data_IF_923463721229
#
_entry.id   IF_923463721229
#
_cell.length_a   1.000
_cell.length_b   1.000
_cell.length_c   1.000
_cell.angle_alpha   90.00
_cell.angle_beta   90.00
_cell.angle_gamma   90.00
#
_symmetry.space_group_name_H-M   'P 1'
#
loop_
_entity.id
_entity.type
_entity.pdbx_description
1 polymer ?
#
# COMPACT_ATOMS: atom_id res chain seq x y z
N UNK A 1 -63.66 7.15 43.38
CA UNK A 1 -62.28 8.00 42.52
C UNK A 1 -61.05 7.35 42.12
N UNK A 2 -60.87 5.71 41.93
CA UNK A 2 -59.71 4.98 41.55
C UNK A 2 -59.70 4.40 40.28
N UNK A 3 -61.40 4.21 39.68
CA UNK A 3 -61.03 3.05 38.19
C UNK A 3 -61.27 4.07 36.92
N UNK A 4 -61.16 5.21 36.81
CA UNK A 4 -60.84 5.87 35.56
C UNK A 4 -59.35 6.54 35.89
N UNK A 5 -58.59 6.52 36.61
CA UNK A 5 -56.76 6.22 36.50
C UNK A 5 -56.58 5.10 35.62
N UNK A 6 -56.74 4.21 35.86
CA UNK A 6 -56.12 2.51 35.37
C UNK A 6 -56.60 2.48 33.97
N UNK A 7 -57.85 3.39 33.09
CA UNK A 7 -58.46 3.12 31.91
C UNK A 7 -57.47 4.18 31.44
N UNK A 8 -57.00 5.02 31.51
CA UNK A 8 -56.49 6.02 30.75
C UNK A 8 -55.05 5.43 30.94
N UNK A 9 -54.53 4.91 31.60
CA UNK A 9 -53.00 3.92 31.82
C UNK A 9 -52.97 3.08 30.51
N UNK A 10 -54.13 2.51 30.75
CA UNK A 10 -54.29 1.07 29.53
C UNK A 10 -54.56 1.36 28.32
N UNK A 11 -55.18 2.76 28.08
CA UNK A 11 -55.49 3.43 26.75
C UNK A 11 -53.92 4.34 26.27
N UNK A 12 -53.25 4.24 26.91
CA UNK A 12 -51.79 4.51 26.11
C UNK A 12 -50.73 3.46 26.01
N UNK A 13 -51.37 2.44 26.65
CA UNK A 13 -50.60 1.35 26.40
C UNK A 13 -50.22 0.64 24.67
N UNK A 14 -51.97 1.00 24.41
CA UNK A 14 -52.28 0.21 23.51
C UNK A 14 -52.12 1.46 22.01
N UNK A 15 -51.45 2.49 21.76
CA UNK A 15 -51.03 3.12 21.07
C UNK A 15 -49.37 2.59 21.04
N UNK A 16 -50.09 1.13 20.07
CA UNK A 16 -48.72 0.23 19.09
C UNK A 16 -48.17 1.51 19.12
N UNK A 17 -46.67 1.31 19.60
CA UNK A 17 -45.51 2.06 18.93
C UNK A 17 -45.33 1.47 17.67
N UNK A 18 -46.22 2.18 16.12
CA UNK A 18 -45.91 1.65 15.35
C UNK A 18 -44.44 1.83 14.70
N UNK A 19 -43.43 1.30 14.92
CA UNK A 19 -41.76 1.48 14.48
C UNK A 19 -42.21 0.60 12.78
N UNK A 20 -40.94 1.45 11.94
CA UNK A 20 -40.52 1.26 11.00
C UNK A 20 -39.46 0.55 10.62
N UNK A 21 -39.16 -0.36 10.45
CA UNK A 21 -37.55 -0.39 10.10
C UNK A 21 -36.90 -0.27 8.76
N UNK A 22 -36.03 0.75 8.85
CA UNK A 22 -35.66 1.18 8.14
C UNK A 22 -34.19 -0.05 7.39
N UNK A 23 -34.18 -0.81 6.31
CA UNK A 23 -32.82 -1.27 5.87
C UNK A 23 -32.09 -0.97 5.07
N UNK A 24 -30.73 -0.11 5.41
CA UNK A 24 -30.42 0.49 3.94
C UNK A 24 -28.71 -0.42 3.83
N UNK A 25 -28.84 -0.60 2.55
CA UNK A 25 -27.93 -1.74 1.61
C UNK A 25 -27.50 -1.57 0.46
N UNK A 26 -26.53 -2.15 0.47
CA UNK A 26 -25.65 -2.03 -1.23
C UNK A 26 -25.15 -3.41 -1.51
N UNK A 27 -26.07 -4.34 -2.05
CA UNK A 27 -25.73 -5.54 -3.03
C UNK A 27 -26.61 -6.55 -1.77
N UNK A 28 -25.10 -7.02 -0.70
CA UNK A 28 -25.94 -8.10 -0.12
C UNK A 28 -24.99 -7.49 1.36
N UNK A 29 -24.84 -6.42 1.61
CA UNK A 29 -24.11 -5.76 2.49
C UNK A 29 -25.08 -4.72 3.13
N UNK A 30 -25.37 -4.93 4.06
CA UNK A 30 -26.48 -3.87 5.27
C UNK A 30 -25.20 -2.90 5.84
N UNK A 31 -25.42 -1.70 5.31
CA UNK A 31 -24.89 -0.38 6.02
C UNK A 31 -25.22 0.14 7.65
N UNK A 32 -26.47 0.29 7.47
CA UNK A 32 -27.14 0.62 8.39
C UNK A 32 -28.70 -0.10 8.51
N UNK A 33 -28.86 -0.29 9.91
CA UNK A 33 -30.71 -1.09 10.17
C UNK A 33 -31.20 -0.05 11.57
N UNK A 34 -32.24 0.93 10.97
CA UNK A 34 -32.34 1.74 11.73
C UNK A 34 -34.17 1.87 11.95
N UNK A 35 -34.69 1.74 13.22
CA UNK A 35 -35.88 1.30 13.62
C UNK A 35 -36.17 3.19 13.88
N UNK A 36 -37.17 3.55 13.35
CA UNK A 36 -38.00 4.52 12.83
C UNK A 36 -39.13 4.90 13.69
N UNK A 37 -39.37 5.64 14.40
CA UNK A 37 -40.88 5.58 15.61
C UNK A 37 -41.40 7.38 15.38
N UNK A 38 -42.48 7.22 15.73
CA UNK A 38 -42.61 9.29 15.31
C UNK A 38 -42.26 9.93 16.58
N UNK A 39 -41.53 9.37 17.40
CA UNK A 39 -41.16 10.09 19.10
C UNK A 39 -39.15 9.84 19.02
N UNK A 40 -38.08 8.42 18.35
CA UNK A 40 -37.23 8.43 17.97
C UNK A 40 -36.85 7.41 17.36
N UNK A 41 -35.92 7.47 16.81
CA UNK A 41 -34.92 6.80 16.14
C UNK A 41 -33.52 5.91 16.75
N UNK A 42 -33.98 4.94 16.51
CA UNK A 42 -33.08 3.74 17.14
C UNK A 42 -31.94 3.36 16.05
N UNK A 43 -30.18 2.83 15.92
CA UNK A 43 -29.84 2.13 15.70
C UNK A 43 -29.88 0.96 15.97
N UNK A 44 -30.47 -0.07 14.82
CA UNK A 44 -30.59 -1.59 15.26
C UNK A 44 -29.04 -2.41 15.11
N UNK A 45 -28.40 -2.63 16.13
CA UNK A 45 -26.96 -3.13 16.23
C UNK A 45 -27.36 -4.40 16.17
N UNK A 46 -28.54 -4.87 16.52
CA UNK A 46 -28.84 -6.23 16.42
C UNK A 46 -29.07 -7.47 15.14
N UNK A 47 -27.54 -8.41 14.87
CA UNK A 47 -27.64 -9.35 13.63
C UNK A 47 -28.89 -10.54 14.07
N UNK A 48 -29.75 -9.92 15.35
CA UNK A 48 -31.16 -11.04 14.79
C UNK A 48 -31.95 -10.54 13.90
N UNK A 49 -32.21 -11.19 12.88
CA UNK A 49 -33.22 -11.43 11.96
C UNK A 49 -34.07 -12.81 12.10
N UNK A 50 -34.95 -12.50 13.52
CA UNK A 50 -36.08 -13.27 14.00
C UNK A 50 -36.85 -13.21 12.66
N UNK A 51 -36.92 -15.00 12.58
CA UNK A 51 -37.80 -15.04 11.20
C UNK A 51 -39.30 -15.13 11.92
N UNK A 52 -39.94 -13.85 11.76
CA UNK A 52 -41.16 -13.66 11.49
C UNK A 52 -41.55 -13.72 10.17
N UNK A 53 -42.30 -13.44 9.86
CA UNK A 53 -43.11 -13.07 8.23
C UNK A 53 -43.01 -12.07 8.09
N UNK A 54 -41.18 -11.19 7.55
CA UNK A 54 -41.12 -9.63 7.05
C UNK A 54 -41.58 -9.55 5.78
N UNK A 55 -42.58 -8.91 6.22
CA UNK A 55 -43.14 -7.55 4.86
C UNK A 55 -42.29 -6.72 4.58
N UNK A 56 -41.70 -6.98 3.49
CA UNK A 56 -40.60 -5.85 3.00
C UNK A 56 -40.69 -5.17 1.54
N UNK A 57 -41.11 -3.83 1.63
CA UNK A 57 -41.13 -3.17 0.85
C UNK A 57 -40.04 -2.08 0.16
N UNK A 58 -39.67 -1.87 -0.85
CA UNK A 58 -38.68 -1.13 -1.61
C UNK A 58 -38.98 0.15 -1.85
N UNK A 59 -38.18 1.18 -1.12
CA UNK A 59 -38.57 2.60 -1.39
C UNK A 59 -38.10 3.09 -2.39
N UNK A 60 -37.32 2.23 -3.53
CA UNK A 60 -36.73 3.07 -4.82
C UNK A 60 -35.94 1.64 -4.90
N UNK A 61 -36.41 1.17 -6.29
CA UNK A 61 -35.91 0.30 -6.75
C UNK A 61 -34.19 0.59 -7.88
N UNK A 62 -34.69 1.48 -8.44
CA UNK A 62 -33.39 2.33 -8.64
C UNK A 62 -32.12 2.66 -7.78
N UNK A 63 -32.38 2.86 -6.68
CA UNK A 63 -31.39 3.20 -5.96
C UNK A 63 -31.22 4.48 -5.53
N UNK A 64 -30.45 4.89 -4.31
CA UNK A 64 -30.50 6.52 -3.66
C UNK A 64 -29.02 6.35 -3.40
N UNK A 65 -28.66 7.87 -3.45
CA UNK A 65 -27.49 8.67 -3.35
C UNK A 65 -27.06 8.22 -2.05
N UNK A 66 -25.95 7.71 -1.90
CA UNK A 66 -25.24 7.55 -0.31
C UNK A 66 -25.17 8.86 0.86
N UNK A 67 -25.39 9.97 -0.13
CA UNK A 67 -25.14 11.26 0.88
C UNK A 67 -26.73 11.50 1.16
N UNK A 68 -27.77 11.66 0.48
CA UNK A 68 -28.76 11.85 0.14
C UNK A 68 -29.76 11.00 1.26
N UNK A 69 -29.21 9.53 0.99
CA UNK A 69 -29.98 8.82 2.26
C UNK A 69 -29.33 9.16 4.04
N UNK A 70 -27.88 9.11 4.21
CA UNK A 70 -27.26 9.74 5.14
C UNK A 70 -28.05 11.36 5.58
N UNK A 71 -27.84 11.62 5.10
CA UNK A 71 -28.96 12.88 4.99
C UNK A 71 -30.47 13.34 5.21
N UNK A 72 -31.05 12.38 4.95
CA UNK A 72 -32.37 11.77 4.83
C UNK A 72 -32.46 11.08 6.62
N UNK A 73 -31.62 10.04 6.74
CA UNK A 73 -31.75 9.42 8.58
C UNK A 73 -31.22 10.79 9.51
N UNK A 74 -30.32 11.26 8.86
CA UNK A 74 -29.92 12.61 10.17
C UNK A 74 -31.17 13.45 10.45
N UNK A 75 -31.27 13.93 9.24
CA UNK A 75 -32.79 14.89 9.67
C UNK A 75 -34.14 13.92 9.84
N UNK A 76 -34.11 13.00 10.23
CA UNK A 76 -34.82 12.29 10.88
C UNK A 76 -34.82 12.19 11.92
N UNK A 77 -33.26 12.11 12.85
CA UNK A 77 -32.68 11.77 13.57
C UNK A 77 -32.83 13.43 14.97
N UNK A 78 -33.00 14.67 13.79
CA UNK A 78 -32.73 15.78 14.43
C UNK A 78 -33.61 16.19 15.00
N UNK A 79 -35.10 16.34 13.58
CA UNK A 79 -36.26 17.24 13.62
C UNK A 79 -37.28 16.41 13.72
N UNK A 80 -38.19 16.55 14.95
CA UNK A 80 -39.59 15.67 15.54
C UNK A 80 -40.12 15.93 14.25
N UNK A 81 -40.46 17.32 13.86
CA UNK A 81 -41.23 17.83 13.14
C UNK A 81 -41.70 16.94 11.55
N UNK A 82 -40.03 16.66 10.77
CA UNK A 82 -39.62 15.74 9.79
C UNK A 82 -40.03 14.09 9.86
N UNK A 83 -39.91 14.13 10.64
CA UNK A 83 -39.82 12.35 11.28
C UNK A 83 -41.31 12.07 11.71
N UNK A 84 -42.43 12.77 11.67
CA UNK A 84 -43.47 12.47 11.78
C UNK A 84 -44.45 12.91 10.40
N UNK A 85 -43.88 13.47 9.67
CA UNK A 85 -44.05 13.93 8.37
C UNK A 85 -43.61 12.67 6.97
N UNK A 86 -42.33 12.26 7.77
CA UNK A 86 -41.61 11.41 7.13
C UNK A 86 -42.49 9.90 7.71
N UNK A 87 -42.74 9.80 8.73
CA UNK A 87 -43.69 8.21 9.20
C UNK A 87 -45.13 8.30 8.70
N UNK A 88 -45.86 9.67 8.43
CA UNK A 88 -46.87 9.80 7.63
C UNK A 88 -46.78 9.04 6.20
N UNK A 89 -46.10 9.36 5.57
CA UNK A 89 -45.62 8.63 4.07
C UNK A 89 -45.01 7.34 3.80
N UNK A 90 -44.06 7.12 4.89
CA UNK A 90 -43.94 5.90 4.65
C UNK A 90 -44.83 4.24 5.47
N UNK A 91 -46.03 5.17 6.28
CA UNK A 91 -47.41 4.21 6.28
C UNK A 91 -47.93 4.09 5.12
N UNK A 92 -48.18 5.16 4.64
CA UNK A 92 -48.73 5.23 2.86
C UNK A 92 -48.43 4.28 2.09
N UNK A 93 -47.23 4.88 2.16
CA UNK A 93 -46.24 3.48 0.74
C UNK A 93 -46.40 1.75 1.56
N UNK A 94 -46.77 1.92 2.72
CA UNK A 94 -46.73 0.39 3.51
C UNK A 94 -48.37 -0.03 2.94
N UNK A 95 -48.95 0.63 3.62
CA UNK A 95 -50.71 0.51 2.87
C UNK A 95 -51.10 0.31 1.62
N UNK A 96 -50.00 0.96 0.54
CA UNK A 96 -50.33 0.95 -0.96
C UNK A 96 -49.70 -0.89 -0.98
N UNK A 97 -48.97 -1.35 -0.61
CA UNK A 97 -48.51 -3.14 -0.59
C UNK A 97 -49.14 -3.79 0.23
N UNK A 98 -50.18 -3.73 0.88
CA UNK A 98 -51.19 -4.73 1.38
C UNK A 98 -50.82 -5.32 2.31
N UNK A 99 -49.91 -4.64 3.31
CA UNK A 99 -48.89 -5.20 4.61
C UNK A 99 -50.27 -4.69 5.26
N UNK A 100 -50.81 -5.87 6.65
CA UNK A 100 -51.11 -5.65 7.43
C UNK A 100 -50.76 -5.26 8.74
N UNK A 101 -50.95 -5.16 9.22
CA UNK A 101 -50.83 -4.29 10.52
C UNK A 101 -50.06 -4.86 11.57
N UNK A 102 -50.19 -5.99 11.44
CA UNK A 102 -49.80 -7.49 12.95
C UNK A 102 -47.82 -7.82 12.24
N UNK A 103 -47.73 -7.90 11.11
CA UNK A 103 -46.02 -7.53 10.71
C UNK A 103 -45.26 -6.98 10.85
N UNK A 104 -43.72 -6.94 11.33
CA UNK A 104 -42.96 -6.26 11.26
C UNK A 104 -42.59 -5.52 10.33
N UNK A 105 -42.94 -4.24 9.63
CA UNK A 105 -43.26 -3.74 8.27
C UNK A 105 -41.35 -3.56 7.98
N UNK A 106 -41.01 -3.85 6.90
CA UNK A 106 -39.48 -3.07 6.84
C UNK A 106 -39.71 -2.62 5.38
N UNK A 107 -38.64 -1.59 5.27
CA UNK A 107 -38.43 -0.56 4.71
C UNK A 107 -36.73 -0.53 3.83
N UNK A 108 -36.94 -0.99 2.36
CA UNK A 108 -35.57 -1.77 1.86
C UNK A 108 -35.27 0.09 1.30
N UNK A 109 -34.47 0.17 1.84
CA UNK A 109 -33.12 1.60 1.05
C UNK A 109 -32.07 0.75 0.18
N UNK A 110 -32.11 0.94 -0.74
CA UNK A 110 -30.93 0.36 -1.74
C UNK A 110 -30.07 1.74 -2.08
N UNK A 111 -29.12 1.50 -1.54
CA UNK A 111 -27.99 2.74 -1.74
C UNK A 111 -27.39 2.51 -3.46
N UNK A 112 -27.26 3.90 -4.09
CA UNK A 112 -26.66 3.55 -5.29
C UNK A 112 -24.95 4.48 -5.30
N UNK A 113 -23.73 4.17 -5.82
CA UNK A 113 -22.67 5.28 -6.36
C UNK A 113 -23.17 6.61 -6.76
N UNK A 114 -23.13 7.92 -5.65
CA UNK A 114 -23.38 8.58 -6.27
C UNK A 114 -22.72 9.02 -7.65
N UNK A 115 -23.36 10.07 -8.79
CA UNK A 115 -22.96 9.78 -9.78
C UNK A 115 -21.48 11.16 -10.51
N UNK A 116 -21.16 11.88 -8.97
CA UNK A 116 -20.18 12.82 -8.81
C UNK A 116 -19.35 12.23 -7.23
N UNK A 117 -18.54 11.73 -7.58
CA UNK A 117 -18.01 11.17 -6.60
C UNK A 117 -16.59 12.56 -6.06
N UNK A 118 -16.17 12.96 -5.31
CA UNK A 118 -15.39 13.83 -4.85
C UNK A 118 -13.95 13.56 -4.91
N UNK A 119 -13.40 11.64 -4.53
CA UNK A 119 -12.69 11.03 -4.16
C UNK A 119 -12.15 10.57 -6.01
N UNK A 120 -10.48 11.14 -6.41
CA UNK A 120 -10.04 10.50 -7.64
C UNK A 120 -9.87 9.30 -7.69
N UNK A 121 -10.71 8.27 -7.85
CA UNK A 121 -10.10 6.63 -7.36
C UNK A 121 -9.10 6.67 -8.79
N UNK A 122 -8.65 6.87 -9.86
CA UNK A 122 -7.95 7.15 -10.78
C UNK A 122 -6.29 7.14 -10.48
N UNK A 123 -6.39 8.80 -9.69
CA UNK A 123 -5.27 8.82 -9.23
C UNK A 123 -4.95 8.66 -8.00
N UNK A 124 -6.09 7.63 -6.85
CA UNK A 124 -5.80 6.92 -5.70
C UNK A 124 -5.06 5.66 -6.23
N UNK A 125 -5.74 4.87 -7.42
CA UNK A 125 -5.28 3.49 -7.92
C UNK A 125 -3.54 3.96 -8.38
N UNK A 126 -3.70 5.08 -9.32
CA UNK A 126 -1.96 5.57 -10.13
C UNK A 126 -0.92 5.61 -8.74
N UNK A 127 -1.41 6.20 -7.14
CA UNK A 127 -0.59 6.30 -6.42
C UNK A 127 -0.24 4.69 -5.71
N UNK A 128 -1.02 4.24 -5.57
CA UNK A 128 -0.93 3.03 -4.77
C UNK A 128 -0.12 2.02 -5.73
N UNK A 129 -0.07 1.93 -7.22
CA UNK A 129 0.68 1.41 -7.86
C UNK A 129 2.07 2.04 -7.64
N UNK A 130 2.18 3.25 -7.52
CA UNK A 130 3.85 3.72 -7.11
C UNK A 130 4.40 3.59 -6.30
N UNK A 131 3.73 3.52 -5.27
CA UNK A 131 3.63 3.11 -4.08
C UNK A 131 4.20 1.70 -3.61
N UNK A 132 3.21 0.82 -4.69
CA UNK A 132 3.79 -0.83 -4.68
C UNK A 132 4.84 -0.60 -5.55
N UNK A 133 5.20 -0.31 -6.04
CA UNK A 133 6.58 -0.63 -7.12
C UNK A 133 7.86 0.26 -5.94
N UNK A 134 8.07 1.13 -5.57
CA UNK A 134 8.39 1.75 -4.53
C UNK A 134 8.98 0.87 -3.59
N UNK A 135 8.23 0.31 -2.89
CA UNK A 135 8.12 -0.41 -1.86
C UNK A 135 8.39 -2.37 -2.19
N UNK A 136 8.22 -2.22 -3.54
CA UNK A 136 8.96 -3.64 -4.01
C UNK A 136 10.24 -3.51 -4.58
N UNK A 137 10.74 -2.27 -4.83
CA UNK A 137 11.73 -2.02 -5.22
C UNK A 137 12.71 -1.72 -3.78
N UNK A 138 12.55 -1.10 -2.93
CA UNK A 138 12.77 -1.02 -1.83
C UNK A 138 13.50 -2.37 -0.87
N UNK A 139 12.80 -3.16 -1.08
CA UNK A 139 12.94 -4.68 -0.28
C UNK A 139 13.91 -5.54 -1.48
N UNK A 140 13.97 -5.37 -2.83
CA UNK A 140 14.50 -6.26 -3.50
C UNK A 140 16.10 -5.49 -3.43
N UNK A 141 15.91 -4.15 -3.24
CA UNK A 141 17.36 -3.49 -2.80
C UNK A 141 18.19 -3.97 -1.39
N UNK A 142 16.80 -4.43 -0.06
CA UNK A 142 17.95 -4.88 0.89
C UNK A 142 17.95 -6.05 1.11
N UNK A 143 17.33 -6.93 0.34
CA UNK A 143 17.89 -8.47 -0.23
C UNK A 143 19.38 -8.46 -1.30
N UNK A 144 19.34 -7.90 -2.35
CA UNK A 144 20.50 -8.15 -3.22
C UNK A 144 21.80 -7.07 -2.27
N UNK A 145 21.21 -6.41 -1.38
CA UNK A 145 22.41 -5.44 -0.45
C UNK A 145 23.32 -6.57 0.65
N UNK A 146 22.50 -7.64 1.22
CA UNK A 146 22.77 -8.43 2.21
C UNK A 146 23.69 -9.54 1.14
N UNK A 147 22.90 -10.05 0.19
CA UNK A 147 23.24 -11.12 -0.71
C UNK A 147 24.88 -10.08 -1.27
N UNK A 148 24.79 -9.27 -1.48
CA UNK A 148 25.66 -8.79 -2.16
C UNK A 148 27.17 -8.47 -0.99
N UNK A 149 26.73 -8.16 -0.11
CA UNK A 149 27.72 -8.16 0.85
C UNK A 149 28.54 -9.51 1.12
N UNK A 150 27.48 -10.53 1.49
CA UNK A 150 28.17 -11.56 1.50
C UNK A 150 28.76 -12.34 0.44
N UNK A 151 27.91 -12.57 -0.92
CA UNK A 151 29.50 -12.61 -2.26
C UNK A 151 30.81 -11.54 -2.18
N UNK A 152 30.95 -10.21 -1.84
CA UNK A 152 31.74 -9.86 -1.68
C UNK A 152 32.54 -9.69 -0.74
N UNK A 153 32.32 -10.41 0.74
CA UNK A 153 33.38 -10.99 1.84
C UNK A 153 34.04 -12.48 1.17
N UNK A 154 33.39 -13.04 0.50
CA UNK A 154 34.13 -14.10 -0.11
C UNK A 154 34.49 -14.04 -1.34
N UNK A 155 34.30 -13.14 -2.59
CA UNK A 155 34.89 -12.54 -3.42
C UNK A 155 36.51 -12.14 -3.64
N UNK A 156 37.16 -12.11 -1.74
CA UNK A 156 38.99 -12.10 -2.20
C UNK A 156 39.64 -13.71 -2.30
N UNK A 157 38.82 -14.44 -1.77
CA UNK A 157 38.82 -16.35 -1.92
C UNK A 157 38.83 -16.66 -3.50
N UNK A 158 37.30 -16.58 -3.68
CA UNK A 158 36.88 -17.09 -5.03
C UNK A 158 36.52 -15.92 -5.51
N UNK A 159 37.04 -16.27 -7.00
CA UNK A 159 37.17 -15.44 -8.08
C UNK A 159 35.68 -15.55 -8.67
N UNK A 160 34.96 -16.60 -8.34
CA UNK A 160 32.94 -16.95 -9.09
C UNK A 160 32.34 -16.11 -8.04
N UNK A 161 32.48 -16.08 -6.78
CA UNK A 161 31.99 -14.78 -5.55
C UNK A 161 32.06 -13.47 -6.16
N UNK A 162 33.45 -12.88 -6.56
CA UNK A 162 33.63 -12.05 -7.08
C UNK A 162 32.65 -11.35 -7.85
N UNK A 163 32.79 -12.32 -9.30
CA UNK A 163 31.55 -12.31 -10.70
C UNK A 163 30.35 -12.26 -10.02
N UNK A 164 29.95 -13.19 -9.17
CA UNK A 164 28.32 -12.75 -8.28
C UNK A 164 28.06 -11.49 -8.04
N UNK A 165 29.01 -10.97 -6.88
CA UNK A 165 28.60 -9.81 -6.50
C UNK A 165 28.66 -8.41 -7.26
N UNK A 166 29.32 -9.02 -8.64
CA UNK A 166 29.34 -7.82 -9.57
C UNK A 166 28.22 -7.91 -10.05
N UNK A 167 27.80 -8.53 -10.89
CA UNK A 167 26.13 -8.97 -11.17
C UNK A 167 25.10 -8.44 -10.24
N UNK A 168 25.06 -8.74 -9.03
CA UNK A 168 24.60 -8.39 -7.94
C UNK A 168 24.07 -6.71 -7.86
N UNK A 169 25.31 -6.03 -7.98
CA UNK A 169 26.10 -4.50 -7.91
C UNK A 169 25.28 -4.05 -9.10
N UNK A 170 24.86 -4.60 -10.52
CA UNK A 170 24.35 -4.04 -11.87
C UNK A 170 22.94 -4.50 -11.25
N UNK A 171 22.98 -4.98 -10.98
CA UNK A 171 20.92 -5.43 -10.44
C UNK A 171 20.74 -4.15 -9.74
N UNK A 172 21.68 -3.83 -8.80
CA UNK A 172 20.94 -2.89 -8.02
C UNK A 172 21.33 -1.31 -8.29
N UNK A 173 22.32 -1.18 -9.63
CA UNK A 173 22.78 -0.30 -10.37
C UNK A 173 21.35 0.01 -10.64
N UNK A 174 20.59 -0.61 -11.48
CA UNK A 174 19.39 -0.69 -12.64
C UNK A 174 18.02 -0.10 -11.49
N UNK A 175 18.31 -0.82 -10.34
CA UNK A 175 16.91 -0.79 -9.19
C UNK A 175 17.42 1.13 -8.61
N UNK A 176 18.16 1.26 -8.73
CA UNK A 176 18.74 3.26 -8.45
C UNK A 176 18.72 3.73 -9.05
N UNK A 177 18.81 3.57 -10.24
CA UNK A 177 18.43 4.38 -11.50
C UNK A 177 16.99 4.84 -11.31
N UNK A 178 16.32 3.60 -11.48
CA UNK A 178 14.33 3.70 -11.52
C UNK A 178 14.30 4.30 -10.38
N UNK A 179 14.77 4.14 -8.70
CA UNK A 179 14.64 4.93 -7.93
C UNK A 179 14.56 6.59 -7.94
N UNK A 180 15.70 7.15 -8.87
CA UNK A 180 16.12 8.42 -9.25
C UNK A 180 17.06 8.97 -7.94
N UNK A 181 17.51 8.12 -7.36
CA UNK A 181 18.45 8.29 -5.87
C UNK A 181 19.95 8.24 -6.74
N UNK A 182 20.30 9.52 -6.55
CA UNK A 182 21.65 9.67 -7.31
C UNK A 182 22.70 9.15 -6.61
N UNK A 183 22.79 9.18 -5.02
CA UNK A 183 23.56 8.76 -3.85
C UNK A 183 23.43 7.36 -3.83
N UNK A 184 22.54 6.72 -3.97
CA UNK A 184 22.33 4.85 -4.26
C UNK A 184 22.83 4.82 -5.61
N UNK A 185 22.84 5.35 -6.87
CA UNK A 185 23.60 5.08 -7.96
C UNK A 185 25.14 5.00 -7.95
N UNK A 186 25.72 6.15 -6.56
CA UNK A 186 27.00 6.37 -6.64
C UNK A 186 27.70 4.82 -5.58
N UNK A 187 26.70 4.41 -5.07
CA UNK A 187 26.95 3.17 -4.13
C UNK A 187 26.81 2.14 -4.94
N UNK A 188 26.54 1.58 -5.42
CA UNK A 188 26.39 0.70 -6.98
C UNK A 188 27.32 0.58 -7.56
N UNK A 189 27.75 1.86 -7.91
CA UNK A 189 29.16 2.10 -9.09
C UNK A 189 30.04 1.50 -7.87
N UNK A 190 30.38 2.08 -6.69
CA UNK A 190 31.14 1.53 -5.82
C UNK A 190 31.65 0.05 -5.98
N UNK A 191 30.03 -0.84 -5.50
CA UNK A 191 30.26 -2.12 -4.96
C UNK A 191 30.41 -2.89 -6.61
N UNK A 192 30.23 -2.20 -7.53
CA UNK A 192 30.80 -2.71 -9.31
C UNK A 192 32.15 -2.69 -8.43
N UNK A 193 32.79 -1.45 -8.48
CA UNK A 193 34.17 -1.74 -8.88
C UNK A 193 35.35 -2.16 -7.66
N UNK A 194 34.35 -2.78 -6.67
CA UNK A 194 34.79 -3.40 -5.65
C UNK A 194 35.06 -5.20 -5.99
N UNK A 195 33.47 -5.43 -7.08
CA UNK A 195 33.92 -6.64 -7.25
C UNK A 195 35.10 -6.51 -8.50
N UNK A 196 35.24 -5.33 -9.16
CA UNK A 196 36.40 -5.40 -10.30
C UNK A 196 37.31 -5.61 -9.86
N UNK A 197 38.10 -4.93 -8.28
CA UNK A 197 39.38 -5.13 -7.83
C UNK A 197 39.47 -6.41 -7.30
N UNK A 198 38.53 -7.67 -6.54
CA UNK A 198 38.11 -8.51 -6.25
C UNK A 198 39.03 -9.39 -7.20
N UNK A 199 38.40 -9.36 -8.85
CA UNK A 199 38.88 -10.15 -10.04
C UNK A 199 40.14 -9.40 -10.92
N UNK A 200 40.87 -8.57 -10.09
CA UNK A 200 41.78 -8.61 -10.39
C UNK A 200 41.64 -7.39 -11.85
N UNK A 201 41.02 -6.67 -12.00
CA UNK A 201 40.27 -5.57 -13.05
C UNK A 201 40.38 -3.95 -12.63
N UNK A 202 41.38 -3.72 -12.47
CA UNK A 202 41.70 -2.40 -11.69
C UNK A 202 41.34 -0.71 -12.33
N UNK A 203 41.53 -1.11 -13.85
CA UNK A 203 41.66 0.13 -15.03
C UNK A 203 40.21 1.01 -14.16
N UNK A 204 38.59 0.18 -14.33
CA UNK A 204 37.81 1.22 -14.44
C UNK A 204 37.66 1.52 -13.12
N UNK A 205 38.12 0.73 -12.09
CA UNK A 205 38.12 1.10 -10.13
C UNK A 205 39.08 2.53 -10.46
N UNK A 206 39.78 2.37 -10.95
CA UNK A 206 41.08 3.74 -10.42
C UNK A 206 40.48 4.94 -11.39
N UNK A 207 39.73 4.88 -12.98
CA UNK A 207 39.17 6.04 -13.28
C UNK A 207 37.50 6.31 -12.49
N UNK A 208 36.87 5.58 -12.14
CA UNK A 208 35.77 6.10 -11.31
C UNK A 208 35.26 6.42 -9.73
N UNK A 209 36.18 5.68 -9.30
CA UNK A 209 36.67 6.19 -7.24
C UNK A 209 36.52 7.19 -7.34
N UNK A 210 37.40 7.85 -7.93
CA UNK A 210 37.79 9.26 -7.40
C UNK A 210 36.85 10.96 -8.03
N UNK A 211 36.25 10.12 -9.22
CA UNK A 211 34.79 10.44 -9.50
C UNK A 211 33.55 10.67 -8.62
N UNK A 212 33.13 9.67 -8.27
CA UNK A 212 32.57 9.16 -7.17
C UNK A 212 33.22 9.66 -5.34
N UNK A 213 34.34 10.11 -5.70
CA UNK A 213 34.66 10.85 -4.26
C UNK A 213 34.90 12.69 -4.60
N UNK A 214 34.93 12.83 -5.73
CA UNK A 214 34.88 14.28 -6.00
C UNK A 214 33.06 14.30 -5.40
N UNK A 215 32.48 13.72 -6.46
CA UNK A 215 31.28 14.00 -5.94
C UNK A 215 30.40 13.88 -4.76
N UNK A 216 30.51 12.54 -3.84
CA UNK A 216 30.87 12.44 -2.11
C UNK A 216 31.10 13.93 -1.50
N UNK A 217 32.29 14.32 -1.59
CA UNK A 217 32.38 15.59 -0.87
C UNK A 217 31.58 16.98 -1.64
N UNK A 218 31.45 17.13 -2.93
CA UNK A 218 30.41 18.53 -3.25
C UNK A 218 28.44 18.16 -2.40
N UNK A 219 28.54 16.58 -2.44
CA UNK A 219 27.16 16.32 -1.56
C UNK A 219 26.82 16.55 -0.17
N UNK A 220 28.37 16.21 0.61
CA UNK A 220 28.54 16.54 1.76
C UNK A 220 28.38 15.00 2.70
N UNK A 221 28.87 14.40 1.89
CA UNK A 221 28.18 12.76 2.32
C UNK A 221 29.38 12.51 2.53
N UNK A 222 30.08 12.22 3.93
CA UNK A 222 31.13 11.98 4.70
C UNK A 222 30.68 10.24 4.70
N UNK A 223 29.94 9.97 4.57
CA UNK A 223 29.90 8.37 4.65
C UNK A 223 30.13 7.45 3.28
N UNK A 224 29.61 8.23 2.12
CA UNK A 224 29.73 7.69 0.53
C UNK A 224 31.31 8.05 0.56
N UNK A 225 32.04 9.62 1.08
CA UNK A 225 33.46 9.52 0.84
C UNK A 225 34.27 8.72 1.66
N UNK A 226 34.11 8.31 2.94
CA UNK A 226 34.94 7.23 3.59
C UNK A 226 35.06 5.55 2.88
N UNK A 227 33.73 4.77 2.36
CA UNK A 227 33.51 4.01 1.15
C UNK A 227 34.74 3.94 0.08
N UNK A 228 34.55 5.05 -0.85
CA UNK A 228 35.48 5.81 -1.53
C UNK A 228 37.24 5.37 -0.90
N UNK A 229 36.87 6.00 -0.04
CA UNK A 229 38.62 6.01 0.98
C UNK A 229 39.27 4.46 1.27
N UNK A 230 38.14 3.46 1.27
CA UNK A 230 38.19 2.05 1.83
C UNK A 230 38.37 0.88 0.55
N UNK A 231 37.79 1.52 -0.10
CA UNK A 231 37.72 0.81 -1.60
C UNK A 231 39.25 1.32 -2.82
N UNK A 232 39.52 2.73 -2.18
CA UNK A 232 41.02 2.55 -2.61
C UNK A 232 42.01 2.42 -2.12
N UNK A 233 41.56 2.34 -0.62
CA UNK A 233 43.19 1.41 0.26
C UNK A 233 43.19 -0.09 -0.75
N UNK A 234 42.05 -0.68 -0.55
CA UNK A 234 42.09 -2.36 -1.39
C UNK A 234 42.46 -2.11 -2.42
N UNK A 235 42.12 -0.87 -3.23
CA UNK A 235 43.03 -1.32 -4.83
C UNK A 235 44.08 -0.82 -4.81
N UNK A 236 44.59 -0.27 -3.90
CA UNK A 236 46.53 -0.11 -4.26
C UNK A 236 47.18 -1.07 -3.59
N UNK A 237 46.04 -1.63 -2.69
CA UNK A 237 46.84 -2.78 -1.66
C UNK A 237 47.03 -3.95 -2.90
N UNK A 238 46.72 -4.07 -3.69
CA UNK A 238 46.04 -5.65 -4.97
C UNK A 238 46.89 -5.07 -5.93
N UNK A 239 47.10 -3.66 -6.27
CA UNK A 239 48.06 -3.15 -7.49
C UNK A 239 49.56 -3.38 -7.23
N UNK A 240 50.19 -3.08 -5.44
CA UNK A 240 51.13 -3.00 -4.72
C UNK A 240 51.75 -4.71 -4.96
N UNK A 241 50.78 -5.48 -4.65
CA UNK A 241 51.33 -6.91 -4.34
C UNK A 241 51.12 -7.96 -5.91
N UNK A 242 50.83 -7.12 -7.19
CA UNK A 242 51.18 -7.24 -8.15
C UNK A 242 52.25 -7.06 -8.56
N UNK A 243 53.06 -5.82 -8.26
CA UNK A 243 53.96 -5.33 -8.58
C UNK A 243 54.82 -6.05 -7.96
N UNK A 244 54.88 -6.32 -7.03
CA UNK A 244 55.75 -7.30 -6.11
C UNK A 244 55.82 -8.98 -6.64
N UNK A 245 54.79 -9.47 -6.98
CA UNK A 245 54.65 -10.67 -7.72
C UNK A 245 55.10 -11.00 -9.26
N UNK A 246 55.20 -9.73 -10.21
CA UNK A 246 55.54 -9.53 -11.31
C UNK A 246 57.02 -8.69 -11.09
N UNK A 247 58.03 -8.66 -10.21
CA UNK A 247 59.43 -8.69 -9.89
C UNK A 247 60.15 -9.71 -10.96
N UNK A 248 61.30 -9.30 -11.39
CA UNK A 248 61.54 -10.49 -12.25
C UNK A 248 62.24 -11.42 -12.40
N UNK A 249 61.81 -11.59 -10.55
CA UNK A 249 62.32 -13.33 -10.05
C UNK A 249 61.37 -14.58 -10.32
N UNK A 250 60.26 -14.13 -10.52
CA UNK A 250 59.21 -14.34 -10.32
C UNK A 250 58.16 -14.44 -11.76
N UNK A 251 58.48 -13.72 -12.97
CA UNK A 251 57.89 -13.78 -14.06
C UNK A 251 58.29 -15.13 -15.06
N UNK A 252 59.19 -15.82 -14.58
CA UNK A 252 59.90 -17.31 -15.58
C UNK A 252 58.83 -18.46 -15.07
N UNK A 253 58.01 -18.40 -14.14
CA UNK A 253 56.95 -19.53 -13.90
C UNK A 253 55.65 -19.80 -14.37
N UNK A 254 54.94 -18.09 -14.54
CA UNK A 254 53.42 -18.41 -14.74
C UNK A 254 53.50 -17.88 -16.07
N UNK A 255 54.20 -18.15 -17.32
CA UNK A 255 53.86 -18.10 -18.54
C UNK A 255 52.67 -18.59 -19.37
N UNK A 256 52.20 -19.90 -18.47
CA UNK A 256 51.40 -20.76 -19.03
C UNK A 256 50.27 -20.41 -18.49
N UNK A 257 49.21 -20.42 -19.20
CA UNK A 257 47.54 -20.31 -18.52
C UNK A 257 47.34 -19.21 -18.25
N UNK A 258 47.01 -18.16 -19.44
CA UNK A 258 44.99 -18.02 -19.91
C UNK A 258 45.03 -17.19 -20.33
N UNK A 259 44.00 -17.35 -21.71
CA UNK A 259 43.22 -16.09 -22.49
C UNK A 259 41.81 -16.16 -22.69
N UNK A 260 41.43 -15.01 -22.00
CA UNK A 260 39.92 -14.39 -22.60
C UNK A 260 38.99 -14.76 -21.88
N UNK A 261 38.03 -13.76 -21.96
CA UNK A 261 36.93 -13.39 -21.88
C UNK A 261 36.50 -12.24 -21.21
N UNK A 262 36.52 -11.39 -22.43
CA UNK A 262 36.05 -9.85 -21.84
C UNK A 262 34.88 -8.93 -23.14
N UNK A 263 33.83 -8.60 -22.84
CA UNK A 263 32.92 -7.86 -23.76
C UNK A 263 31.87 -7.27 -22.68
N UNK A 264 31.52 -7.64 -21.62
CA UNK A 264 29.79 -7.53 -21.57
C UNK A 264 29.94 -6.10 -20.17
N UNK A 265 30.68 -5.69 -19.50
CA UNK A 265 29.96 -5.00 -18.24
C UNK A 265 30.72 -3.49 -18.76
N UNK A 266 31.65 -3.22 -19.78
CA UNK A 266 31.33 -1.58 -20.53
C UNK A 266 30.48 -1.24 -20.78
N UNK A 267 29.66 -2.06 -21.85
CA UNK A 267 28.17 -1.14 -21.94
C UNK A 267 27.22 -0.68 -21.38
N UNK A 268 27.47 -0.72 -19.83
CA UNK A 268 26.29 -0.67 -19.05
C UNK A 268 26.93 0.34 -17.64
N UNK A 269 27.78 0.73 -17.75
CA UNK A 269 28.56 2.12 -16.96
C UNK A 269 28.77 2.99 -16.83
N UNK A 270 28.77 3.30 -18.69
CA UNK A 270 28.85 4.45 -19.39
C UNK A 270 28.02 4.99 -20.32
#
# INVERSE_FOLDING_TARGET
MKYYQICLLNLSIYRIIMCIRLIIFVKKSVYDDVIVSCNFIVDNNTNVVTSKNIAAVWLNKTGIDADLASTYIKTMKTSCTYRQNAMKLLKILLKNHDISDDSQSVILLRLKMPKKQFLDYRWSEKMNLMAMERREIDYAMSWLSTLGGAFSAMGEQFDYCAKIAGDISIKQFKLALRLGDPLLVARCQLYASLSLIQQEKFEIPRKLIPKIFKYANKSENKQLARMCLGIWAKLNFKINREKTFNSPIHVYICSKIYTSTHTLIIKLLF
#
